data_IF_420170828773
#
_entry.id   IF_420170828773
#
_cell.length_a   1.000
_cell.length_b   1.000
_cell.length_c   1.000
_cell.angle_alpha   90.00
_cell.angle_beta   90.00
_cell.angle_gamma   90.00
#
_symmetry.space_group_name_H-M   'P 1'
#
loop_
_entity.id
_entity.type
_entity.pdbx_description
1 polymer ?
#
# COMPACT_ATOMS: atom_id res chain seq x y z
N UNK A 1 -1.75 -29.69 -30.34
CA UNK A 1 -1.47 -28.07 -30.55
C UNK A 1 -2.54 -27.09 -29.33
N UNK A 2 -3.91 -27.46 -30.08
CA UNK A 2 -4.86 -26.94 -29.05
C UNK A 2 -5.41 -27.30 -27.46
N UNK A 3 -4.48 -28.87 -27.42
CA UNK A 3 -4.32 -29.07 -25.87
C UNK A 3 -3.66 -27.86 -25.07
N UNK A 4 -2.52 -27.35 -25.55
CA UNK A 4 -1.53 -26.73 -25.06
C UNK A 4 -2.08 -25.13 -24.87
N UNK A 5 -2.29 -25.01 -25.76
CA UNK A 5 -3.16 -23.50 -25.89
C UNK A 5 -4.20 -22.94 -24.90
N UNK A 6 -5.14 -24.35 -24.50
CA UNK A 6 -5.84 -24.41 -23.80
C UNK A 6 -5.27 -24.37 -22.60
N UNK A 7 -4.22 -25.24 -22.41
CA UNK A 7 -4.05 -25.45 -20.94
C UNK A 7 -3.24 -24.23 -20.78
N UNK A 8 -2.33 -23.07 -21.27
CA UNK A 8 -1.57 -22.45 -21.03
C UNK A 8 -2.23 -20.94 -21.08
N UNK A 9 -4.40 -20.77 -21.82
CA UNK A 9 -4.78 -19.56 -21.45
C UNK A 9 -6.00 -20.13 -20.20
N UNK A 10 -6.29 -21.21 -19.34
CA UNK A 10 -6.30 -21.95 -18.04
C UNK A 10 -5.78 -21.81 -17.32
N UNK A 11 -4.15 -21.78 -17.28
CA UNK A 11 -2.65 -21.08 -16.51
C UNK A 11 -2.76 -19.30 -16.47
N UNK A 12 -2.86 -19.41 -17.60
CA UNK A 12 -3.42 -17.27 -16.93
C UNK A 12 -4.35 -16.88 -16.60
N UNK A 13 -5.86 -17.35 -16.67
CA UNK A 13 -6.97 -17.18 -15.62
C UNK A 13 -7.20 -17.49 -14.16
N UNK A 14 -6.32 -18.50 -14.02
CA UNK A 14 -5.99 -18.68 -12.47
C UNK A 14 -5.06 -17.81 -12.12
N UNK A 15 -3.90 -17.43 -13.07
CA UNK A 15 -2.92 -16.35 -12.21
C UNK A 15 -4.02 -14.96 -12.12
N UNK A 16 -4.62 -14.93 -13.14
CA UNK A 16 -5.13 -12.87 -13.72
C UNK A 16 -6.40 -13.45 -12.00
N UNK A 17 -6.83 -14.11 -11.74
CA UNK A 17 -7.79 -14.87 -10.54
C UNK A 17 -7.12 -14.77 -9.11
N UNK A 18 -6.12 -14.95 -9.17
CA UNK A 18 -4.81 -15.69 -7.84
C UNK A 18 -5.19 -14.00 -6.67
N UNK A 19 -5.02 -12.73 -7.03
CA UNK A 19 -4.84 -11.72 -6.10
C UNK A 19 -6.12 -11.63 -5.71
N UNK A 20 -7.46 -11.67 -6.55
CA UNK A 20 -8.71 -11.80 -5.70
C UNK A 20 -9.17 -12.43 -4.97
N UNK A 21 -8.74 -13.23 -4.96
CA UNK A 21 -8.79 -14.60 -3.99
C UNK A 21 -8.45 -14.11 -2.62
N UNK A 22 -7.16 -14.04 -2.65
CA UNK A 22 -5.92 -13.10 -1.53
C UNK A 22 -7.35 -11.98 -0.77
N UNK A 23 -7.51 -11.19 -1.81
CA UNK A 23 -8.08 -10.29 -1.17
C UNK A 23 -9.64 -10.31 -0.51
N UNK A 24 -10.38 -11.46 -0.82
CA UNK A 24 -11.40 -11.89 -0.41
C UNK A 24 -10.87 -12.51 0.77
N UNK A 25 -9.87 -13.12 1.13
CA UNK A 25 -9.12 -14.02 2.49
C UNK A 25 -9.05 -12.71 3.49
N UNK A 26 -8.11 -11.66 2.71
CA UNK A 26 -7.94 -10.41 3.67
C UNK A 26 -9.36 -9.55 4.09
N UNK A 27 -10.26 -9.30 3.38
CA UNK A 27 -11.48 -8.94 3.66
C UNK A 27 -12.24 -10.08 5.00
N UNK A 28 -12.16 -10.95 4.52
CA UNK A 28 -12.98 -12.07 5.75
C UNK A 28 -11.83 -12.09 6.93
N UNK A 29 -10.80 -11.98 6.95
CA UNK A 29 -9.65 -12.03 8.29
C UNK A 29 -9.78 -10.19 8.53
N UNK A 30 -10.20 -9.61 8.09
CA UNK A 30 -10.27 -8.16 8.85
C UNK A 30 -12.11 -8.18 9.54
N UNK A 31 -12.71 -8.68 8.86
CA UNK A 31 -14.65 -8.88 9.34
C UNK A 31 -14.16 -9.51 10.48
N UNK A 32 -13.80 -11.10 10.94
CA UNK A 32 -13.41 -11.84 12.07
C UNK A 32 -12.67 -11.18 12.73
N UNK A 33 -11.28 -10.28 12.47
CA UNK A 33 -10.57 -10.17 13.27
C UNK A 33 -9.55 -11.27 13.45
N UNK A 34 -9.27 -12.05 12.48
CA UNK A 34 -8.42 -13.39 12.37
C UNK A 34 -6.99 -12.14 12.22
N UNK A 35 -6.05 -12.62 13.64
CA UNK A 35 -4.92 -12.11 13.60
C UNK A 35 -4.08 -12.85 12.72
N UNK A 36 -4.00 -14.02 12.57
CA UNK A 36 -2.93 -15.11 12.74
C UNK A 36 -2.81 -15.03 10.85
N UNK A 37 -4.06 -14.43 10.47
CA UNK A 37 -4.43 -14.57 8.62
C UNK A 37 -4.06 -13.21 8.51
N UNK A 38 -4.27 -12.22 8.66
CA UNK A 38 -3.34 -10.92 8.42
C UNK A 38 -2.01 -10.77 8.42
N UNK A 39 -1.66 -11.32 9.05
CA UNK A 39 -0.12 -11.52 9.28
C UNK A 39 0.43 -12.61 8.03
N UNK A 40 0.14 -13.30 7.58
CA UNK A 40 0.49 -14.04 7.27
C UNK A 40 0.28 -13.26 5.51
N UNK A 41 -1.31 -12.36 5.26
CA UNK A 41 -1.83 -11.75 4.09
C UNK A 41 -1.09 -10.14 4.39
N UNK A 42 -0.92 -9.61 4.96
CA UNK A 42 0.09 -7.89 5.15
C UNK A 42 1.80 -8.55 5.56
N UNK A 43 2.80 -7.63 4.85
CA UNK A 43 4.03 -7.31 5.34
C UNK A 43 3.98 -6.30 6.02
N UNK A 44 4.10 -6.17 7.17
CA UNK A 44 4.05 -5.24 7.81
C UNK A 44 5.65 -4.22 7.71
N UNK A 45 6.25 -5.03 7.38
CA UNK A 45 7.89 -4.72 7.38
C UNK A 45 7.81 -4.19 5.94
N UNK A 46 7.59 -4.64 4.98
CA UNK A 46 6.82 -3.32 3.97
C UNK A 46 6.06 -2.36 3.77
N UNK A 47 5.28 -2.77 4.36
CA UNK A 47 4.29 -1.33 4.54
C UNK A 47 5.09 -0.28 6.08
N UNK A 48 5.58 -0.22 6.98
CA UNK A 48 6.40 0.37 7.30
C UNK A 48 7.47 1.12 6.57
N UNK A 49 8.58 0.44 5.79
CA UNK A 49 9.47 0.34 4.77
C UNK A 49 8.67 2.32 4.15
N UNK A 50 7.76 2.01 3.02
CA UNK A 50 7.03 2.34 2.74
C UNK A 50 6.79 3.73 2.97
N UNK A 51 5.78 3.37 4.10
CA UNK A 51 5.58 4.88 5.06
C UNK A 51 6.26 5.98 5.62
N UNK A 52 7.88 4.99 5.76
CA UNK A 52 8.66 5.82 6.33
C UNK A 52 9.32 7.26 5.20
N UNK A 53 9.22 5.77 3.77
CA UNK A 53 9.94 6.85 2.75
C UNK A 53 8.87 7.76 2.27
N UNK A 54 7.60 7.63 2.73
CA UNK A 54 6.83 8.16 1.88
C UNK A 54 6.49 9.62 3.10
N UNK A 55 6.62 9.49 4.59
CA UNK A 55 6.88 11.01 5.18
C UNK A 55 8.14 11.56 4.65
N UNK A 56 9.14 11.24 5.06
CA UNK A 56 10.83 11.46 4.64
C UNK A 56 10.08 12.44 3.01
N UNK A 57 9.55 11.44 2.11
CA UNK A 57 9.74 12.51 1.05
C UNK A 57 8.97 13.36 1.28
N UNK A 58 7.41 13.34 2.38
CA UNK A 58 6.47 14.30 1.95
C UNK A 58 7.33 15.77 3.04
N UNK A 59 8.09 15.11 3.86
CA UNK A 59 8.88 16.48 4.75
C UNK A 59 9.67 17.30 3.58
N UNK A 60 10.63 16.51 2.89
CA UNK A 60 11.48 16.76 1.96
C UNK A 60 11.24 17.79 0.94
N UNK A 61 9.85 17.52 0.20
CA UNK A 61 9.12 17.90 -0.61
C UNK A 61 8.34 18.98 -0.26
N UNK A 62 7.93 19.04 0.75
CA UNK A 62 7.18 20.50 1.45
C UNK A 62 7.85 21.36 1.91
N UNK A 63 8.97 20.87 2.35
CA UNK A 63 10.43 21.99 2.64
C UNK A 63 11.08 22.60 1.47
N UNK A 64 11.54 21.57 1.02
CA UNK A 64 12.06 22.03 -0.38
C UNK A 64 11.68 22.52 -1.22
N UNK A 65 10.24 22.74 -1.33
CA UNK A 65 9.44 23.11 -2.53
C UNK A 65 9.12 24.86 -1.89
N UNK A 66 9.10 24.71 -0.43
CA UNK A 66 9.04 26.17 -0.17
C UNK A 66 10.33 26.81 0.17
N UNK A 67 12.06 25.96 0.00
CA UNK A 67 12.94 26.24 0.42
C UNK A 67 13.61 26.79 -0.85
N UNK A 68 12.91 26.77 -2.56
CA UNK A 68 12.74 27.55 -3.31
C UNK A 68 12.54 29.20 -3.02
N UNK A 69 11.32 29.50 -1.92
CA UNK A 69 11.83 31.23 -2.24
C UNK A 69 12.20 31.67 -0.82
N UNK A 70 13.14 30.93 -0.55
CA UNK A 70 13.75 31.23 0.80
C UNK A 70 15.45 31.72 0.00
N UNK A 71 16.21 32.94 0.35
CA UNK A 71 17.24 33.32 0.22
C UNK A 71 18.40 32.20 0.02
N UNK A 72 19.26 32.16 -0.96
CA UNK A 72 20.22 31.27 -0.91
C UNK A 72 20.80 30.83 0.56
N UNK A 73 21.34 31.39 1.23
CA UNK A 73 21.99 31.37 2.44
C UNK A 73 21.03 30.58 3.40
N UNK A 74 19.70 30.49 3.01
CA UNK A 74 19.03 29.80 4.21
C UNK A 74 18.31 28.30 3.81
N UNK A 75 18.94 28.16 2.08
CA UNK A 75 18.24 26.78 1.76
C UNK A 75 19.28 25.70 2.22
N UNK A 76 20.62 25.44 2.57
CA UNK A 76 21.23 24.33 2.83
C UNK A 76 20.67 24.18 4.29
N UNK A 77 20.29 25.21 5.29
CA UNK A 77 20.29 24.69 6.29
C UNK A 77 18.41 24.35 6.37
N UNK A 78 17.54 24.96 5.62
CA UNK A 78 16.46 24.36 5.18
C UNK A 78 16.19 22.71 5.20
N UNK A 79 17.48 22.28 3.65
CA UNK A 79 17.46 21.60 3.40
C UNK A 79 18.12 19.99 4.56
N UNK A 80 18.72 20.56 5.36
CA UNK A 80 19.49 19.70 6.17
C UNK A 80 18.79 19.87 7.60
N UNK A 81 17.54 20.58 7.84
CA UNK A 81 16.60 20.85 8.77
C UNK A 81 15.66 19.78 8.17
N UNK A 82 15.07 19.78 6.81
CA UNK A 82 14.16 18.77 6.67
C UNK A 82 14.70 17.47 6.69
N UNK A 83 16.12 17.19 5.92
CA UNK A 83 16.95 15.52 6.28
C UNK A 83 16.30 15.05 7.77
N UNK A 84 16.54 15.93 8.37
CA UNK A 84 16.76 15.71 10.21
C UNK A 84 15.44 15.53 10.66
N UNK A 85 14.23 16.58 10.04
CA UNK A 85 12.89 16.44 10.96
C UNK A 85 12.40 14.70 10.05
N UNK A 86 12.56 14.80 8.37
CA UNK A 86 12.08 13.75 7.78
C UNK A 86 12.50 12.27 8.70
N UNK A 87 13.83 11.99 8.92
CA UNK A 87 14.38 10.86 9.78
C UNK A 87 13.43 10.76 11.63
N UNK A 88 12.98 11.56 12.07
CA UNK A 88 12.84 11.60 13.30
C UNK A 88 11.28 11.67 13.09
N UNK A 89 10.67 12.13 12.09
CA UNK A 89 9.55 11.89 11.92
C UNK A 89 8.96 10.55 11.50
N UNK A 90 9.99 9.60 10.68
CA UNK A 90 9.91 8.44 10.00
C UNK A 90 9.96 7.56 11.17
N UNK A 91 11.42 7.74 11.94
CA UNK A 91 11.81 6.78 13.20
C UNK A 91 10.48 6.58 13.93
N UNK A 92 9.24 7.71 14.34
CA UNK A 92 8.74 7.43 15.50
C UNK A 92 6.95 7.02 15.24
N UNK A 93 6.79 6.40 13.67
CA UNK A 93 5.78 6.45 12.66
C UNK A 93 5.89 4.97 12.51
N UNK A 94 5.80 3.92 13.36
CA UNK A 94 5.20 2.26 13.15
C UNK A 94 3.63 2.01 12.78
N UNK A 95 3.84 1.82 11.77
CA UNK A 95 2.11 1.48 11.57
C UNK A 95 1.95 -0.13 12.10
N UNK A 96 1.09 -0.30 12.87
CA UNK A 96 0.51 -1.31 13.77
C UNK A 96 -0.48 -2.12 12.91
N UNK A 97 -1.01 -3.59 13.09
CA UNK A 97 -1.67 -4.27 12.54
C UNK A 97 -2.75 -3.53 13.48
N UNK A 98 -3.30 -3.16 14.31
CA UNK A 98 -4.52 -2.11 14.86
C UNK A 98 -4.36 -0.71 13.68
N UNK A 99 -3.67 0.20 14.20
CA UNK A 99 -3.80 1.28 13.16
C UNK A 99 -4.38 1.18 11.55
N UNK A 100 -3.72 0.10 11.34
CA UNK A 100 -3.99 -0.30 9.26
C UNK A 100 -5.12 -1.14 9.48
N UNK A 101 -5.93 -1.88 10.53
CA UNK A 101 -7.47 -2.30 10.33
C UNK A 101 -8.56 -1.05 10.42
N UNK A 102 -7.81 -0.47 11.61
CA UNK A 102 -8.88 0.35 11.68
C UNK A 102 -8.52 1.83 10.65
N UNK A 103 -8.50 1.79 10.08
CA UNK A 103 -7.64 2.26 8.74
C UNK A 103 -9.11 2.08 7.29
N UNK A 104 -8.67 0.61 7.60
CA UNK A 104 -9.17 -0.12 6.18
C UNK A 104 -10.52 -0.46 6.68
N UNK A 105 -11.05 0.19 8.28
CA UNK A 105 -12.13 -0.13 8.79
C UNK A 105 -13.28 1.18 8.61
N UNK A 106 -12.22 2.03 8.53
CA UNK A 106 -13.15 3.75 9.07
C UNK A 106 -13.82 3.75 7.76
N UNK A 107 -13.52 3.40 6.40
CA UNK A 107 -14.76 3.18 5.46
C UNK A 107 -15.44 2.12 5.64
N UNK A 108 -16.85 2.36 6.04
CA UNK A 108 -18.27 1.42 6.16
C UNK A 108 -18.17 0.50 5.09
N UNK A 109 -17.78 -0.70 5.63
CA UNK A 109 -18.11 -2.16 4.52
C UNK A 109 -17.15 -3.04 4.59
N UNK A 110 -17.02 -4.04 3.94
CA UNK A 110 -15.96 -4.99 3.80
C UNK A 110 -15.05 -4.08 2.67
N UNK A 111 -13.75 -4.70 2.67
CA UNK A 111 -12.78 -4.06 1.54
C UNK A 111 -13.19 -4.63 -0.08
N UNK A 112 -14.04 -5.83 -0.30
CA UNK A 112 -14.57 -6.05 -1.52
C UNK A 112 -15.91 -5.16 -1.80
N UNK A 113 -16.44 -4.75 -1.18
CA UNK A 113 -17.61 -3.92 -1.24
C UNK A 113 -17.14 -2.54 -1.55
N UNK A 114 -15.90 -2.29 -0.69
CA UNK A 114 -15.18 -0.98 -1.35
C UNK A 114 -14.56 -0.97 -2.32
N UNK A 115 -13.94 -1.67 -3.14
CA UNK A 115 -12.97 -1.63 -4.19
C UNK A 115 -13.70 -1.30 -5.63
N UNK A 116 -13.09 -0.36 -5.73
CA UNK A 116 -14.02 0.66 -6.79
C UNK A 116 -12.86 0.37 -8.11
N UNK A 117 -11.64 -0.20 -7.64
CA UNK A 117 -11.28 -0.75 -8.92
C UNK A 117 -9.88 -1.19 -8.13
N UNK A 118 -9.18 -2.49 -9.05
CA UNK A 118 -8.21 -3.47 -9.16
C UNK A 118 -7.65 -3.55 -10.71
N UNK A 119 -6.16 -3.76 -10.31
CA UNK A 119 -5.71 -3.92 -11.53
C UNK A 119 -4.11 -4.01 -11.66
N UNK A 120 -3.48 -4.56 -12.59
CA UNK A 120 -2.01 -4.98 -12.30
C UNK A 120 -1.61 -4.16 -12.65
N UNK A 121 -0.76 -3.39 -11.45
CA UNK A 121 1.01 -2.76 -12.22
C UNK A 121 1.44 -3.15 -13.07
N UNK A 122 2.08 -4.71 -12.64
CA UNK A 122 2.95 -5.57 -13.81
C UNK A 122 2.30 -7.06 -12.74
N UNK A 123 3.38 -8.04 -13.39
CA UNK A 123 2.82 -9.09 -13.13
C UNK A 123 3.04 -9.57 -11.54
N UNK A 124 3.86 -8.99 -10.73
CA UNK A 124 3.79 -9.32 -9.44
C UNK A 124 3.68 -8.00 -8.74
N UNK A 125 2.75 -7.14 -9.09
CA UNK A 125 2.00 -5.78 -8.36
C UNK A 125 0.83 -5.61 -8.88
N UNK A 126 0.06 -5.69 -7.98
CA UNK A 126 -1.19 -5.46 -8.00
C UNK A 126 -1.91 -3.97 -7.39
N UNK A 127 -2.79 -3.16 -7.42
CA UNK A 127 -3.07 -2.24 -6.94
C UNK A 127 -4.86 -2.03 -6.78
N UNK A 128 -5.00 -1.67 -5.59
CA UNK A 128 -6.26 -1.70 -5.62
C UNK A 128 -6.42 -0.22 -5.12
N UNK A 129 -8.09 0.62 -5.37
CA UNK A 129 -8.59 1.10 -5.00
C UNK A 129 -9.66 0.73 -4.02
N UNK A 130 -9.49 1.57 -2.63
CA UNK A 130 -10.58 1.44 -2.12
C UNK A 130 -11.50 2.47 -1.81
N UNK A 131 -12.77 3.06 -2.07
CA UNK A 131 -13.51 4.19 -2.02
C UNK A 131 -13.43 4.83 -3.53
N UNK A 132 -14.27 6.14 -3.48
CA UNK A 132 -14.42 6.55 -4.55
C UNK A 132 -13.97 7.90 -5.12
N UNK A 133 -13.48 8.08 -6.55
CA UNK A 133 -12.81 9.00 -6.86
C UNK A 133 -13.14 10.20 -6.57
N UNK A 134 -12.05 11.51 -5.83
CA UNK A 134 -12.63 12.59 -5.46
C UNK A 134 -13.20 12.92 -3.79
N UNK A 135 -13.00 11.77 -3.23
CA UNK A 135 -13.31 11.10 -2.03
C UNK A 135 -12.06 10.45 -1.18
N UNK A 136 -11.04 11.27 -1.09
CA UNK A 136 -9.58 10.57 -0.64
C UNK A 136 -9.90 9.31 -0.83
N UNK A 137 -9.88 8.46 -2.07
CA UNK A 137 -9.68 6.78 -1.64
C UNK A 137 -8.02 6.53 -1.45
N UNK A 138 -8.78 5.28 -0.55
CA UNK A 138 -7.41 4.67 -0.37
C UNK A 138 -6.59 3.87 -1.25
N UNK A 139 -5.64 3.83 -1.57
CA UNK A 139 -4.60 2.69 -2.29
C UNK A 139 -4.05 1.88 -1.56
N UNK A 140 -4.34 0.57 -1.71
CA UNK A 140 -3.45 -0.72 -1.26
C UNK A 140 -2.81 -1.39 -2.27
N UNK A 141 -1.44 -1.67 -2.04
CA UNK A 141 -0.73 -2.08 -3.28
C UNK A 141 -0.23 -3.20 -2.20
N UNK A 142 -0.41 -4.34 -3.42
CA UNK A 142 0.10 -6.17 -3.29
C UNK A 142 0.71 -6.21 -4.21
N UNK A 143 2.05 -7.28 -3.05
CA UNK A 143 2.94 -7.79 -4.06
C UNK A 143 3.06 -9.60 -3.95
N UNK A 144 3.19 -10.09 -5.04
CA UNK A 144 3.35 -11.42 -5.20
C UNK A 144 4.52 -11.57 -4.47
N UNK A 145 5.02 -12.54 -3.22
CA UNK A 145 6.26 -12.59 -2.60
C UNK A 145 5.84 -14.37 -2.39
N UNK A 146 7.00 -14.90 -3.35
CA UNK A 146 6.44 -15.84 -3.37
C UNK A 146 5.43 -16.72 -4.42
N UNK A 147 4.15 -17.37 -3.82
CA UNK A 147 3.35 -17.63 -4.74
C UNK A 147 2.17 -16.94 -3.81
N UNK A 148 2.20 -16.05 -2.77
CA UNK A 148 1.21 -15.36 -2.09
C UNK A 148 1.13 -13.93 -2.25
N UNK A 149 0.14 -13.24 -2.76
CA UNK A 149 -0.13 -12.15 -2.90
C UNK A 149 -0.40 -11.61 -1.04
N UNK A 150 0.59 -10.32 -0.94
CA UNK A 150 0.49 -10.16 0.75
C UNK A 150 0.17 -8.08 0.06
N UNK A 151 -0.11 -7.54 1.30
CA UNK A 151 -0.37 -6.30 1.74
C UNK A 151 0.93 -5.66 1.71
N UNK A 152 1.92 -4.71 0.79
CA UNK A 152 2.81 -4.56 0.54
C UNK A 152 3.53 -2.53 1.40
N UNK A 153 1.91 -1.98 0.94
CA UNK A 153 1.94 -0.68 0.98
C UNK A 153 0.83 -0.29 0.96
N UNK A 154 0.42 0.95 1.83
CA UNK A 154 -1.26 1.39 1.65
C UNK A 154 -0.85 3.12 1.42
N UNK A 155 -1.59 3.98 1.09
CA UNK A 155 -1.18 5.65 0.52
C UNK A 155 -2.46 6.44 0.61
N UNK A 156 -2.69 7.05 0.88
CA UNK A 156 -3.57 8.10 0.98
C UNK A 156 -3.67 9.12 0.11
#
# INVERSE_FOLDING_TARGET
MKFFSSLLSFALAVFIAWPYVHIYQLSTAITNNDQPTMEKLIDFESINKVHKQNIEWKVNNTVGNNSSLLPESMRGSAEELAGVLGNLAAGTTEINIKSLIEKLRITKGSLWEQMTFAFFESPNSFIIRLGQLGRNPIHVRMTMQGWYWRVTAIYD
#
